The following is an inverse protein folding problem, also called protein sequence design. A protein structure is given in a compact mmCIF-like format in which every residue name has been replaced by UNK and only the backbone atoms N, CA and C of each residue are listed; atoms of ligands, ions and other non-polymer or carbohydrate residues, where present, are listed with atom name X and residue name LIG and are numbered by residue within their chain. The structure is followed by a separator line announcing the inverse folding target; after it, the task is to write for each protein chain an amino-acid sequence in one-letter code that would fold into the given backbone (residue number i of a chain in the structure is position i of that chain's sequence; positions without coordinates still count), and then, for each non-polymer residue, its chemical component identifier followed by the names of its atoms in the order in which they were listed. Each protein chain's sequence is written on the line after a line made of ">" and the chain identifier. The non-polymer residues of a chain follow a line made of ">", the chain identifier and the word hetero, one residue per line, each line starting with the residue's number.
data_IF_629192712504
#
_entry.id   IF_629192712504
#
_cell.length_a   1.000
_cell.length_b   1.000
_cell.length_c   1.000
_cell.angle_alpha   90.00
_cell.angle_beta   90.00
_cell.angle_gamma   90.00
#
_symmetry.space_group_name_H-M   'P 1'
#
loop_
_entity.id
_entity.type
_entity.pdbx_description
1 polymer ?
#
# COMPACT_ATOMS: atom_id res chain seq x y z
N UNK A 1 -23.56 6.36 11.07
CA UNK A 1 -24.24 5.27 10.36
C UNK A 1 -22.71 4.40 10.33
N UNK A 2 -22.59 3.54 11.21
CA UNK A 2 -21.31 2.62 10.73
C UNK A 2 -21.84 1.12 10.35
N UNK A 3 -21.62 1.16 8.71
CA UNK A 3 -22.37 0.10 8.12
C UNK A 3 -21.45 -1.21 8.36
N UNK A 4 -21.57 -2.38 9.07
CA UNK A 4 -20.66 -3.33 9.05
C UNK A 4 -19.91 -3.73 7.82
N UNK A 5 -18.62 -3.63 7.66
CA UNK A 5 -18.17 -3.90 7.23
C UNK A 5 -17.42 -5.59 7.24
N UNK A 6 -17.92 -6.20 5.72
CA UNK A 6 -17.12 -8.03 5.38
C UNK A 6 -16.03 -7.49 5.58
N UNK A 7 -15.00 -8.21 6.28
CA UNK A 7 -13.55 -8.34 6.57
C UNK A 7 -13.35 -9.73 6.31
N UNK A 8 -13.09 -9.88 4.89
CA UNK A 8 -12.70 -11.36 4.34
C UNK A 8 -11.06 -11.44 5.54
N UNK A 9 -11.33 -12.18 5.75
CA UNK A 9 -10.27 -13.53 6.56
C UNK A 9 -9.70 -14.67 6.40
N UNK A 10 -9.28 -14.95 5.28
CA UNK A 10 -9.06 -16.58 5.09
C UNK A 10 -7.74 -16.73 5.22
N UNK A 11 -7.06 -17.19 6.58
CA UNK A 11 -5.64 -17.47 6.36
C UNK A 11 -5.11 -18.50 6.04
N UNK A 12 -5.95 -19.64 5.18
CA UNK A 12 -6.46 -20.81 4.38
C UNK A 12 -5.99 -20.71 3.45
N UNK A 13 -6.40 -19.53 2.73
CA UNK A 13 -5.90 -19.42 0.92
C UNK A 13 -4.71 -19.30 1.08
N UNK A 14 -3.39 -18.69 1.87
CA UNK A 14 -2.14 -19.05 1.63
C UNK A 14 -1.60 -19.85 2.19
N UNK A 15 -0.34 -20.28 0.95
CA UNK A 15 0.19 -21.67 1.43
C UNK A 15 0.99 -21.50 2.54
N UNK A 16 0.94 -22.67 3.81
CA UNK A 16 1.70 -22.68 4.62
C UNK A 16 3.04 -21.83 5.04
N UNK A 17 3.92 -22.54 4.03
CA UNK A 17 5.09 -21.71 3.58
C UNK A 17 5.38 -20.18 3.67
N UNK A 18 4.08 -19.93 3.08
CA UNK A 18 4.20 -18.38 2.77
C UNK A 18 3.93 -17.59 4.16
N UNK A 19 3.17 -18.13 4.87
CA UNK A 19 2.26 -18.01 6.07
C UNK A 19 3.49 -16.84 7.06
N UNK A 20 4.57 -17.64 7.35
CA UNK A 20 5.05 -17.59 8.46
C UNK A 20 6.06 -15.80 7.61
N UNK A 21 6.71 -15.56 6.73
CA UNK A 21 7.11 -14.15 5.76
C UNK A 21 5.95 -13.03 5.84
N UNK A 22 4.43 -13.92 5.88
CA UNK A 22 3.57 -12.47 5.82
C UNK A 22 3.37 -12.01 7.39
N UNK A 23 3.24 -13.27 8.33
CA UNK A 23 2.98 -12.87 9.46
C UNK A 23 3.98 -11.96 10.35
N UNK A 24 5.12 -11.87 9.83
CA UNK A 24 6.42 -10.94 10.12
C UNK A 24 6.04 -9.79 9.83
N UNK A 25 5.89 -9.70 8.29
CA UNK A 25 5.45 -8.69 7.86
C UNK A 25 4.97 -7.66 8.57
N UNK A 26 3.76 -8.40 8.99
CA UNK A 26 2.47 -7.97 9.63
C UNK A 26 2.84 -7.52 10.98
N UNK A 27 3.40 -8.22 11.62
CA UNK A 27 4.20 -8.03 13.32
C UNK A 27 4.99 -6.25 12.96
N UNK A 28 5.54 -6.75 11.97
CA UNK A 28 6.71 -5.80 11.94
C UNK A 28 6.16 -4.30 11.56
N UNK A 29 4.85 -4.23 10.32
CA UNK A 29 4.21 -3.42 10.04
C UNK A 29 3.58 -2.70 11.55
N UNK A 30 3.20 -3.87 11.92
CA UNK A 30 2.54 -3.49 13.39
C UNK A 30 3.42 -2.35 14.32
N UNK A 31 4.56 -2.88 14.68
CA UNK A 31 5.84 -2.27 15.57
C UNK A 31 6.04 -1.18 15.00
N UNK A 32 6.13 -0.58 13.26
CA UNK A 32 6.53 0.63 12.82
C UNK A 32 5.62 1.44 12.91
N UNK A 33 4.43 1.06 12.78
CA UNK A 33 3.14 2.25 12.75
C UNK A 33 3.14 2.30 14.08
N UNK A 34 3.45 2.45 15.33
CA UNK A 34 3.54 2.55 16.36
C UNK A 34 4.66 3.45 16.64
N UNK A 35 5.79 4.06 15.76
CA UNK A 35 6.85 4.91 15.82
C UNK A 35 6.06 5.98 15.04
N UNK A 36 6.93 7.18 15.09
CA UNK A 36 6.82 8.61 14.55
C UNK A 36 6.69 8.26 13.30
N UNK A 37 6.27 9.21 12.28
CA UNK A 37 6.02 9.51 10.81
C UNK A 37 7.82 9.19 10.35
N UNK A 38 8.88 10.49 10.73
CA UNK A 38 9.98 10.35 10.57
C UNK A 38 11.13 8.94 10.48
N UNK A 39 10.42 8.41 11.83
CA UNK A 39 11.33 6.95 12.13
C UNK A 39 10.51 5.57 10.90
N UNK A 40 9.23 6.08 10.44
CA UNK A 40 9.05 5.08 9.73
C UNK A 40 9.72 5.49 8.09
N UNK A 41 9.64 6.72 7.83
CA UNK A 41 10.08 6.89 6.89
C UNK A 41 11.83 6.54 6.64
N UNK A 42 12.69 6.98 7.76
CA UNK A 42 14.14 6.54 7.59
C UNK A 42 14.15 5.26 7.49
N UNK A 43 13.58 3.88 7.76
CA UNK A 43 12.76 2.55 8.08
C UNK A 43 13.08 2.84 6.59
N UNK A 44 12.03 2.98 6.10
CA UNK A 44 11.67 2.46 4.57
C UNK A 44 12.49 2.94 3.35
N UNK A 45 13.20 4.34 3.47
CA UNK A 45 14.11 4.65 2.54
C UNK A 45 15.40 4.00 3.20
N UNK A 46 15.60 3.33 4.10
CA UNK A 46 16.76 2.48 4.40
C UNK A 46 16.87 0.99 3.79
N UNK A 47 15.39 0.79 3.66
CA UNK A 47 15.18 -0.46 3.29
C UNK A 47 14.74 -0.78 1.73
N UNK A 48 14.52 0.47 1.30
CA UNK A 48 14.30 0.67 -0.54
C UNK A 48 15.34 0.35 -1.06
N UNK A 49 16.95 0.30 -0.23
CA UNK A 49 18.08 0.24 -1.56
C UNK A 49 17.80 -1.13 -1.46
N UNK A 50 18.43 -1.02 -2.86
CA UNK A 50 19.12 -2.01 -3.61
C UNK A 50 17.42 -2.96 -4.28
N UNK A 51 16.52 -3.24 -4.17
CA UNK A 51 15.58 -3.46 -4.81
C UNK A 51 14.67 -2.85 -6.38
N UNK A 52 14.22 -3.98 -6.89
CA UNK A 52 13.85 -3.84 -7.99
C UNK A 52 12.47 -3.02 -7.65
N UNK A 53 12.02 -2.00 -9.27
CA UNK A 53 10.47 -1.93 -8.96
C UNK A 53 9.25 -2.61 -9.02
N UNK A 54 8.67 -3.03 -8.12
CA UNK A 54 7.16 -3.95 -7.91
C UNK A 54 6.40 -3.41 -9.36
N UNK A 55 5.95 -4.49 -9.69
CA UNK A 55 4.89 -4.43 -10.84
C UNK A 55 3.47 -4.11 -9.58
N UNK A 56 2.48 -3.84 -10.65
CA UNK A 56 1.05 -3.99 -10.30
C UNK A 56 0.51 -5.59 -9.25
N UNK A 57 0.94 -6.60 -10.42
CA UNK A 57 0.14 -8.07 -9.83
C UNK A 57 0.94 -8.09 -8.60
N UNK A 58 2.67 -8.01 -8.42
CA UNK A 58 2.81 -8.34 -7.28
C UNK A 58 2.77 -7.77 -6.20
N UNK A 59 2.77 -6.61 -6.01
CA UNK A 59 1.80 -5.16 -4.90
C UNK A 59 0.70 -6.44 -4.56
N UNK A 60 -0.38 -6.28 -5.56
CA UNK A 60 -2.01 -7.05 -5.13
C UNK A 60 -1.58 -8.43 -4.99
N UNK A 61 -0.60 -9.25 -4.97
CA UNK A 61 -0.69 -10.60 -4.18
C UNK A 61 -0.04 -10.41 -3.27
N UNK A 62 1.08 -9.50 -2.65
CA UNK A 62 1.53 -8.93 -1.42
C UNK A 62 0.26 -8.49 -0.38
N UNK A 63 -0.12 -7.50 -0.93
CA UNK A 63 -1.17 -7.09 -0.18
C UNK A 63 -2.79 -7.46 0.61
N UNK A 64 -3.23 -8.86 -0.55
CA UNK A 64 -4.12 -9.87 -0.42
C UNK A 64 -3.38 -10.87 0.03
N UNK A 65 -2.62 -11.45 0.57
CA UNK A 65 -2.04 -12.25 1.96
C UNK A 65 -1.67 -11.63 2.99
N UNK A 66 -1.45 -10.24 3.12
CA UNK A 66 -2.03 -9.41 4.26
C UNK A 66 -3.02 -9.39 4.78
N UNK A 67 -3.70 -8.87 3.91
CA UNK A 67 -5.39 -9.09 4.15
C UNK A 67 -5.95 -10.26 4.40
N UNK A 68 -5.43 -11.55 3.77
CA UNK A 68 -6.14 -12.61 4.44
C UNK A 68 -5.36 -12.62 5.78
N UNK A 69 -4.41 -13.38 5.63
CA UNK A 69 -3.70 -13.19 7.64
C UNK A 69 -4.13 -12.20 8.92
N UNK A 70 -4.37 -10.70 8.17
CA UNK A 70 -4.47 -10.13 9.02
C UNK A 70 -5.66 -9.17 9.35
N UNK A 71 -6.44 -9.50 10.01
CA UNK A 71 -8.04 -8.87 10.37
C UNK A 71 -7.71 -7.34 10.58
N UNK A 72 -6.99 -7.22 11.41
CA UNK A 72 -6.65 -5.53 11.70
C UNK A 72 -5.98 -4.96 10.52
N UNK A 73 -5.51 -5.55 9.47
CA UNK A 73 -5.39 -4.81 8.33
C UNK A 73 -6.14 -5.09 7.10
N UNK A 74 -7.34 -5.94 7.08
CA UNK A 74 -8.54 -6.05 6.22
C UNK A 74 -9.90 -4.79 7.06
N UNK A 75 -9.89 -4.51 8.23
CA UNK A 75 -10.33 -3.28 8.24
C UNK A 75 -10.20 -1.95 8.09
N UNK A 76 -11.05 -0.82 7.99
CA UNK A 76 -11.25 0.57 7.10
C UNK A 76 -9.62 1.03 8.19
N UNK A 77 -9.99 1.38 9.35
CA UNK A 77 -8.92 1.86 9.78
C UNK A 77 -7.22 1.54 9.95
N UNK A 78 -7.10 0.21 9.21
CA UNK A 78 -5.73 -0.65 8.90
C UNK A 78 -5.15 -0.30 8.14
N UNK A 79 -5.47 1.11 7.27
CA UNK A 79 -5.01 1.43 6.32
C UNK A 79 -3.41 1.65 6.08
N UNK A 80 -2.73 2.15 7.49
CA UNK A 80 -1.67 1.87 7.76
C UNK A 80 -0.68 0.84 7.86
N UNK A 81 -0.93 -0.37 9.10
CA UNK A 81 -0.44 -1.74 9.01
C UNK A 81 -0.97 -2.11 7.47
N UNK A 82 -1.59 -2.54 6.91
CA UNK A 82 -1.75 -2.86 5.93
C UNK A 82 -0.34 -2.22 4.87
N UNK A 83 -0.21 -1.14 4.35
CA UNK A 83 0.32 -0.39 3.64
C UNK A 83 1.58 -1.03 4.00
N UNK A 84 2.30 -0.36 4.76
CA UNK A 84 3.36 -0.90 5.67
C UNK A 84 3.83 -2.70 5.76
N UNK A 85 2.96 -3.44 5.69
CA UNK A 85 2.96 -5.05 5.97
C UNK A 85 3.35 -5.41 4.31
N UNK A 86 2.31 -4.80 3.48
CA UNK A 86 2.21 -5.15 1.87
C UNK A 86 3.81 -4.59 1.79
N UNK A 87 4.38 -2.97 1.59
CA UNK A 87 5.73 -2.95 1.29
C UNK A 87 6.97 -3.55 1.88
N UNK A 88 6.60 -4.18 3.12
CA UNK A 88 8.20 -5.28 4.30
C UNK A 88 7.79 -6.28 3.35
N UNK A 89 6.67 -6.94 2.78
CA UNK A 89 6.56 -8.00 1.87
C UNK A 89 7.31 -8.37 0.80
N UNK A 90 6.92 -6.84 -0.14
CA UNK A 90 7.30 -6.48 -1.14
C UNK A 90 8.91 -7.08 -1.10
N UNK A 91 9.41 -6.21 -0.43
CA UNK A 91 10.73 -6.07 0.08
C UNK A 91 11.42 -7.33 0.62
N UNK A 92 11.19 -8.34 0.64
CA UNK A 92 11.54 -9.89 1.08
C UNK A 92 11.23 -10.27 -0.02
N UNK A 93 10.41 -10.04 -1.05
CA UNK A 93 10.72 -10.62 -2.40
C UNK A 93 11.59 -9.68 -3.33
N UNK A 94 12.61 -8.95 -2.78
CA UNK A 94 13.52 -7.76 -3.76
C UNK A 94 12.64 -7.16 -4.93
N UNK A 95 11.75 -6.22 -4.05
CA UNK A 95 10.66 -5.53 -5.13
C UNK A 95 10.25 -4.46 -4.19
N UNK A 96 10.19 -3.34 -4.61
CA UNK A 96 9.88 -1.92 -3.93
C UNK A 96 8.60 -1.19 -4.70
N UNK A 97 7.58 -1.58 -4.39
CA UNK A 97 6.07 0.08 -4.87
C UNK A 97 6.62 0.92 -3.86
N UNK A 98 5.91 2.16 -4.61
CA UNK A 98 6.18 3.70 -3.67
C UNK A 98 4.95 3.48 -2.60
N UNK A 99 5.64 3.72 -1.12
CA UNK A 99 4.95 4.03 -0.43
C UNK A 99 4.30 5.44 -0.36
N UNK A 100 3.28 5.27 -0.05
CA UNK A 100 2.20 6.82 0.25
C UNK A 100 1.97 6.86 1.43
N UNK A 101 1.90 8.43 1.78
CA UNK A 101 0.91 8.69 3.04
C UNK A 101 0.75 10.42 2.36
N UNK A 102 -0.88 9.96 2.89
CA UNK A 102 -1.55 11.29 2.16
C UNK A 102 -2.81 11.25 2.75
N UNK A 103 -3.98 12.41 1.85
CA UNK A 103 -5.56 12.90 2.69
C UNK A 103 -6.37 12.06 1.91
N UNK A 104 -8.15 12.24 2.12
CA UNK A 104 -8.92 12.11 0.50
C UNK A 104 -9.22 13.32 0.27
N UNK A 105 -9.33 13.23 -0.51
CA UNK A 105 -9.68 15.11 -1.02
C UNK A 105 -11.06 14.92 -1.31
N UNK A 106 -11.73 14.30 -1.29
CA UNK A 106 -13.51 14.53 -0.67
C UNK A 106 -13.85 13.81 0.55
N UNK A 107 -14.63 14.79 1.25
CA UNK A 107 -15.20 14.31 2.43
C UNK A 107 -16.05 13.10 2.70
N UNK A 108 -15.65 12.24 3.58
CA UNK A 108 -14.93 12.87 5.10
C UNK A 108 -13.42 12.55 4.81
N UNK A 109 -12.43 13.88 5.27
CA UNK A 109 -11.57 14.32 5.04
C UNK A 109 -10.65 12.95 6.36
N UNK A 110 -9.58 12.30 5.64
CA UNK A 110 -9.14 11.45 6.09
C UNK A 110 -7.40 11.37 5.97
N UNK A 111 -6.84 11.10 6.78
CA UNK A 111 -5.55 10.36 6.60
C UNK A 111 -5.59 9.05 6.24
N UNK A 112 -4.73 8.73 5.27
CA UNK A 112 -4.84 7.14 4.55
C UNK A 112 -3.40 6.97 3.98
N UNK A 113 -2.72 6.10 3.88
CA UNK A 113 -1.56 5.46 3.95
C UNK A 113 -2.01 4.17 2.11
N UNK A 114 -1.26 4.15 1.46
CA UNK A 114 -1.72 3.05 0.75
C UNK A 114 -0.09 2.53 -0.38
N UNK A 115 -0.32 1.60 -1.31
CA UNK A 115 1.31 1.60 -1.66
C UNK A 115 0.31 2.23 -3.58
N UNK A 116 1.83 2.35 -3.74
CA UNK A 116 1.09 2.33 -5.72
C UNK A 116 2.34 1.45 -6.17
N UNK A 117 2.20 0.35 -7.33
CA UNK A 117 3.00 0.14 -8.62
C UNK A 117 2.27 0.27 -9.72
N UNK A 118 3.60 1.24 -10.84
CA UNK A 118 3.11 1.33 -12.14
C UNK A 118 2.57 2.49 -11.42
N UNK A 119 2.58 3.12 -11.07
CA UNK A 119 2.05 4.70 -10.69
C UNK A 119 0.24 4.71 -10.32
N UNK A 120 -0.31 3.51 -10.14
CA UNK A 120 -1.46 2.84 -9.85
C UNK A 120 -1.82 2.55 -8.11
N UNK A 121 -2.78 3.34 -7.38
CA UNK A 121 -2.58 2.66 -6.26
C UNK A 121 -3.83 1.29 -5.75
N UNK A 122 -3.00 0.55 -5.36
CA UNK A 122 -2.85 -0.98 -5.17
C UNK A 122 -4.08 -0.82 -3.93
N UNK A 123 -5.12 -1.95 -4.66
CA UNK A 123 -6.67 -2.28 -3.93
C UNK A 123 -7.36 -1.09 -3.96
N UNK A 124 -7.07 -0.11 -3.83
CA UNK A 124 -8.14 0.93 -3.87
C UNK A 124 -8.99 1.24 -5.06
N UNK A 125 -10.28 1.00 -4.73
CA UNK A 125 -11.74 1.02 -5.65
C UNK A 125 -11.85 2.68 -6.16
N UNK A 126 -11.16 3.56 -5.55
CA UNK A 126 -11.79 4.71 -5.39
C UNK A 126 -10.90 5.28 -7.41
N UNK A 127 -11.34 6.77 -7.53
CA UNK A 127 -10.51 7.13 -9.07
C UNK A 127 -9.34 7.52 -8.96
N UNK A 128 -8.31 7.30 -9.52
CA UNK A 128 -6.76 8.18 -9.60
C UNK A 128 -6.49 8.78 -8.68
N UNK A 129 -7.22 10.30 -9.03
CA UNK A 129 -7.28 11.85 -7.66
C UNK A 129 -8.14 11.73 -6.53
N UNK A 130 -9.04 10.37 -5.98
CA UNK A 130 -9.41 10.61 -4.68
C UNK A 130 -7.90 10.65 -3.94
N UNK A 131 -7.07 10.26 -3.45
CA UNK A 131 -5.60 10.53 -3.06
C UNK A 131 -4.84 11.55 -3.06
N UNK A 132 -4.62 12.55 -2.41
CA UNK A 132 -3.63 13.21 -2.49
C UNK A 132 -2.40 13.11 -1.83
N UNK A 133 -1.25 12.39 -2.16
CA UNK A 133 0.07 12.22 -1.40
C UNK A 133 0.58 13.17 -1.00
N UNK A 134 0.86 13.68 0.19
CA UNK A 134 1.33 14.55 1.03
C UNK A 134 2.93 14.13 1.45
N UNK A 135 3.36 12.70 2.03
CA UNK A 135 4.75 11.78 1.61
C UNK A 135 4.54 10.52 1.06
N UNK A 136 5.45 10.41 0.18
CA UNK A 136 6.09 9.49 -0.90
C UNK A 136 7.53 8.57 -0.11
N UNK A 137 7.52 7.26 -0.68
CA UNK A 137 9.11 6.55 -0.53
C UNK A 137 9.12 5.97 -1.47
N UNK A 138 9.43 6.34 -2.82
CA UNK A 138 9.60 6.19 -3.86
C UNK A 138 10.30 4.75 -4.63
N UNK A 139 9.57 4.07 -5.49
CA UNK A 139 10.81 2.78 -5.76
C UNK A 139 11.88 2.95 -6.48
N UNK A 140 11.84 4.11 -7.43
CA UNK A 140 13.07 4.78 -7.86
C UNK A 140 12.62 6.35 -8.49
N UNK A 141 13.87 7.30 -8.63
CA UNK A 141 13.36 8.70 -8.68
C UNK A 141 12.77 9.00 -9.68
N UNK A 142 11.27 8.59 -10.45
CA UNK A 142 10.70 8.54 -11.73
C UNK A 142 9.86 10.02 -11.17
N UNK A 143 9.51 10.89 -12.35
CA UNK A 143 9.02 12.33 -11.98
C UNK A 143 7.58 11.85 -11.05
N UNK A 144 7.16 13.13 -10.04
CA UNK A 144 6.15 13.69 -9.65
C UNK A 144 5.51 14.28 -10.16
N UNK A 145 4.70 14.40 -11.55
CA UNK A 145 3.74 14.59 -12.15
C UNK A 145 2.85 13.47 -12.99
N UNK A 146 1.79 13.65 -12.18
CA UNK A 146 0.47 12.65 -13.02
C UNK A 146 -0.61 14.36 -13.36
N UNK A 147 -0.04 14.55 -14.72
CA UNK A 147 -0.69 15.27 -15.76
C UNK A 147 -1.32 14.83 -17.19
N UNK A 148 -1.01 13.90 -17.17
CA UNK A 148 -1.21 13.35 -18.50
C UNK A 148 -1.82 11.69 -18.26
N UNK A 149 -3.14 12.21 -17.83
CA UNK A 149 -4.62 11.26 -18.09
C UNK A 149 -5.65 12.15 -18.65
N UNK A 150 -5.36 13.25 -19.36
CA UNK A 150 -6.67 13.92 -19.93
C UNK A 150 -6.95 13.91 -21.27
N UNK A 151 -5.61 13.56 -21.79
CA UNK A 151 -5.90 13.58 -23.50
C UNK A 151 -5.66 12.44 -24.58
N UNK A 152 -6.86 11.89 -23.90
CA UNK A 152 -7.48 10.46 -24.27
C UNK A 152 -8.76 9.67 -24.49
N UNK A 153 -9.33 11.09 -24.31
CA UNK A 153 -10.78 10.84 -24.52
C UNK A 153 -11.58 12.28 -24.66
N UNK A 154 -11.08 12.66 -25.98
CA UNK A 154 -11.25 14.19 -26.78
C UNK A 154 -11.15 13.64 -28.39
N UNK A 155 -10.72 12.37 -28.50
CA UNK A 155 -10.40 12.49 -30.55
C UNK A 155 -11.31 11.29 -30.67
N UNK A 156 -12.72 10.99 -30.22
CA UNK A 156 -13.74 10.59 -31.11
C UNK A 156 -15.20 11.41 -30.44
N UNK A 157 -15.16 12.69 -31.95
CA UNK A 157 -16.37 13.69 -31.60
C UNK A 157 -16.37 14.05 -33.14
#
# INVERSE_FOLDING_TARGET
>A
MTSPEAIFHDPRSVPLRRRIPVRLAVGAARLLARRRPRRIRVVLEWLRRGARPATLEQTRAARDSVVAVSLACGGREGCLPRSLATILLCRLHGQWPTWCVGARRLPPFGAHAWVEAEGVPVGETHPPDYFRPLFTVPCAPGPVSREAVIHEARSDG
#
